data_IF_199679530415
#
_entry.id   IF_199679530415
#
_cell.length_a   1.000
_cell.length_b   1.000
_cell.length_c   1.000
_cell.angle_alpha   90.00
_cell.angle_beta   90.00
_cell.angle_gamma   90.00
#
_symmetry.space_group_name_H-M   'P 1'
#
loop_
_entity.id
_entity.type
_entity.pdbx_description
1 polymer ?
#
# COMPACT_ATOMS: atom_id res chain seq x y z
N UNK A 1 -19.99 -14.91 -3.58
CA UNK A 1 -19.86 -14.82 -3.01
C UNK A 1 -19.53 -13.68 -2.68
N UNK A 2 -19.89 -12.85 -1.40
CA UNK A 2 -19.42 -11.53 -1.39
C UNK A 2 -17.93 -10.97 -0.68
N UNK A 3 -17.18 -9.68 -1.05
CA UNK A 3 -16.11 -9.33 -0.37
C UNK A 3 -16.30 -9.79 1.38
N UNK A 4 -17.38 -8.88 1.42
CA UNK A 4 -18.20 -9.07 3.34
C UNK A 4 -18.17 -10.47 3.85
N UNK A 5 -18.20 -11.45 3.20
CA UNK A 5 -18.45 -13.12 3.57
C UNK A 5 -16.87 -13.48 3.60
N UNK A 6 -16.13 -12.54 2.65
CA UNK A 6 -14.95 -13.06 2.73
C UNK A 6 -13.79 -12.70 3.71
N UNK A 7 -14.50 -11.47 4.23
CA UNK A 7 -13.95 -10.51 5.41
C UNK A 7 -14.15 -11.26 6.65
N UNK A 8 -14.97 -12.61 6.85
CA UNK A 8 -15.54 -12.84 8.21
C UNK A 8 -14.59 -14.20 7.76
N UNK A 9 -14.03 -14.49 7.07
CA UNK A 9 -13.55 -15.86 6.95
C UNK A 9 -11.98 -16.00 6.98
N UNK A 10 -11.28 -14.22 6.44
CA UNK A 10 -10.08 -13.93 6.26
C UNK A 10 -9.32 -13.13 7.32
N UNK A 11 -8.26 -13.05 7.84
CA UNK A 11 -8.09 -12.17 8.09
C UNK A 11 -7.19 -11.25 7.36
N UNK A 12 -6.42 -9.68 7.66
CA UNK A 12 -6.53 -8.80 7.16
C UNK A 12 -4.75 -9.32 7.00
N UNK A 13 -3.88 -9.13 5.55
CA UNK A 13 -3.28 -8.91 5.76
C UNK A 13 -2.34 -7.84 6.47
N UNK A 14 -1.26 -7.92 7.20
CA UNK A 14 -0.58 -6.63 7.53
C UNK A 14 -0.23 -5.89 6.33
N UNK A 15 -0.50 -4.41 7.00
CA UNK A 15 -0.34 -3.29 5.92
C UNK A 15 0.65 -2.03 6.45
N UNK A 16 0.66 -1.28 5.99
CA UNK A 16 0.65 0.43 6.68
C UNK A 16 0.20 1.07 5.89
N UNK A 17 -0.39 2.25 6.68
CA UNK A 17 -1.62 3.29 6.66
C UNK A 17 -0.68 4.41 6.77
N UNK A 18 0.04 5.20 5.90
CA UNK A 18 0.75 6.76 6.07
C UNK A 18 -0.55 7.85 5.48
N UNK A 19 0.14 8.96 6.08
CA UNK A 19 -0.61 10.17 5.56
C UNK A 19 0.49 10.29 4.51
N UNK A 20 -0.31 11.38 3.78
CA UNK A 20 0.33 11.94 2.08
C UNK A 20 1.58 12.75 2.62
N UNK A 21 1.89 13.22 3.95
CA UNK A 21 2.80 14.23 4.16
C UNK A 21 4.22 13.32 4.44
N UNK A 22 3.93 11.84 5.01
CA UNK A 22 5.07 11.55 5.44
C UNK A 22 6.12 11.35 4.84
N UNK A 23 7.54 11.18 5.02
CA UNK A 23 8.09 11.11 4.25
C UNK A 23 8.74 9.87 4.28
N UNK A 24 9.63 9.52 2.98
CA UNK A 24 10.00 8.56 2.73
C UNK A 24 10.85 7.85 3.73
N UNK A 25 11.91 8.34 4.55
CA UNK A 25 12.52 8.19 5.96
C UNK A 25 11.85 7.48 6.95
N UNK A 26 10.54 8.45 6.81
CA UNK A 26 9.92 8.09 7.71
C UNK A 26 9.45 6.33 8.04
N UNK A 27 8.85 6.35 6.32
CA UNK A 27 7.94 5.35 6.27
C UNK A 27 8.97 3.83 6.54
N UNK A 28 10.71 4.49 5.72
CA UNK A 28 11.70 3.43 5.62
C UNK A 28 12.33 2.95 7.35
N UNK A 29 11.78 3.80 8.29
CA UNK A 29 12.28 3.71 9.58
C UNK A 29 10.85 2.43 10.39
N UNK A 30 9.69 2.95 9.95
CA UNK A 30 8.49 2.39 10.25
C UNK A 30 8.38 0.86 9.81
N UNK A 31 8.74 0.73 8.49
CA UNK A 31 8.93 -0.64 7.77
C UNK A 31 10.29 -1.78 8.65
N UNK A 32 11.29 -1.15 9.33
CA UNK A 32 12.03 -2.18 9.56
C UNK A 32 11.92 -2.73 10.91
N UNK A 33 10.90 -1.87 11.39
CA UNK A 33 9.95 -2.48 13.01
C UNK A 33 9.38 -3.41 12.42
N UNK A 34 8.56 -3.89 11.38
CA UNK A 34 7.54 -4.20 10.83
C UNK A 34 7.37 -5.13 9.59
N UNK A 35 8.54 -6.35 10.25
CA UNK A 35 8.92 -7.67 9.59
C UNK A 35 8.13 -7.86 8.19
N UNK A 36 6.65 -8.11 8.80
CA UNK A 36 5.61 -8.58 7.65
C UNK A 36 4.44 -7.69 6.82
N UNK A 37 4.89 -5.93 7.20
CA UNK A 37 4.55 -5.77 6.14
C UNK A 37 4.71 -5.44 4.74
N UNK A 38 3.74 -5.89 4.12
CA UNK A 38 3.46 -5.76 2.39
C UNK A 38 3.48 -4.97 1.59
N UNK A 39 2.07 -4.23 2.10
CA UNK A 39 1.73 -2.81 1.34
C UNK A 39 1.76 -1.50 1.73
N UNK A 40 2.45 -0.65 1.12
CA UNK A 40 2.08 0.53 2.06
C UNK A 40 1.05 1.29 1.45
N UNK A 41 -0.14 1.46 1.70
CA UNK A 41 -0.89 2.37 1.98
C UNK A 41 -1.08 3.93 1.88
N UNK A 42 -1.12 5.19 1.10
CA UNK A 42 -1.33 6.38 1.43
C UNK A 42 -2.64 6.77 1.53
N UNK A 43 -3.11 7.03 2.31
CA UNK A 43 -4.27 7.85 3.22
C UNK A 43 -4.26 9.25 3.63
N UNK A 44 -5.67 9.92 3.60
CA UNK A 44 -5.74 11.53 4.29
C UNK A 44 -5.84 11.87 5.50
N UNK A 45 -6.68 12.76 5.99
CA UNK A 45 -6.33 13.12 7.56
C UNK A 45 -7.90 12.45 7.63
N UNK A 46 -8.50 11.44 7.19
CA UNK A 46 -9.91 11.20 6.84
C UNK A 46 -9.37 9.61 7.18
N UNK A 47 -8.70 9.27 6.82
CA UNK A 47 -8.42 7.64 6.92
C UNK A 47 -8.67 7.32 5.18
N UNK A 48 -8.62 8.27 4.50
CA UNK A 48 -9.45 7.27 2.87
C UNK A 48 -8.29 7.27 2.06
N UNK A 49 -8.58 6.35 1.45
CA UNK A 49 -7.30 5.60 0.54
C UNK A 49 -6.87 6.76 -1.25
N UNK A 50 -5.84 6.94 -1.38
CA UNK A 50 -5.45 8.11 -2.06
C UNK A 50 -4.30 7.21 -2.61
N UNK A 51 -3.25 6.69 -2.55
CA UNK A 51 -2.75 5.36 -3.52
C UNK A 51 -1.78 4.34 -2.87
N UNK A 52 -1.05 4.33 -3.14
CA UNK A 52 0.05 2.86 -2.47
C UNK A 52 1.07 3.21 -3.02
N UNK A 53 1.96 3.09 -2.24
CA UNK A 53 3.37 3.08 -2.57
C UNK A 53 4.29 1.71 -2.48
N UNK A 54 4.78 1.12 -3.50
CA UNK A 54 5.35 0.08 -3.52
C UNK A 54 7.03 -0.05 -2.93
N UNK A 55 7.31 -0.99 -2.32
CA UNK A 55 8.46 -1.35 -1.18
C UNK A 55 9.94 -1.11 -2.28
N UNK A 56 9.93 -1.64 -4.29
CA UNK A 56 10.95 -1.29 -5.04
C UNK A 56 11.16 0.03 -5.27
N UNK A 57 9.83 1.08 -4.89
CA UNK A 57 10.40 2.74 -5.62
C UNK A 57 10.50 2.91 -4.21
N UNK A 58 10.16 2.72 -2.88
CA UNK A 58 10.85 2.99 -1.62
C UNK A 58 12.56 2.83 -1.72
N UNK A 59 12.44 1.12 -1.97
CA UNK A 59 13.77 1.25 -1.71
C UNK A 59 15.13 1.75 -2.49
N UNK A 60 14.45 1.72 -4.01
CA UNK A 60 14.97 2.39 -5.31
C UNK A 60 15.16 4.23 -5.08
N UNK A 61 14.80 4.90 -4.45
CA UNK A 61 15.02 6.31 -3.90
C UNK A 61 15.85 6.23 -2.82
N UNK A 62 15.59 5.63 -1.60
CA UNK A 62 16.41 5.56 -0.67
C UNK A 62 17.65 5.09 -1.09
N UNK A 63 18.00 3.79 -1.51
CA UNK A 63 19.50 3.53 -1.80
C UNK A 63 20.00 4.77 -3.29
N UNK A 64 19.55 5.11 -3.75
CA UNK A 64 19.82 6.14 -4.56
C UNK A 64 20.62 7.71 -3.78
N UNK A 65 19.71 7.48 -3.02
CA UNK A 65 20.00 9.33 -2.89
C UNK A 65 21.33 8.58 -0.90
N UNK A 66 21.37 7.41 -0.71
CA UNK A 66 22.58 6.96 0.10
C UNK A 66 23.65 6.61 -0.68
N UNK A 67 23.76 6.31 -1.97
CA UNK A 67 24.95 5.72 -3.03
C UNK A 67 25.03 7.11 -3.87
N UNK A 68 24.60 7.88 -3.86
CA UNK A 68 25.63 9.18 -4.08
C UNK A 68 26.14 10.38 -3.36
N UNK A 69 27.38 9.86 -3.31
CA UNK A 69 28.39 10.12 -2.09
C UNK A 69 28.47 11.56 -2.79
N UNK A 70 28.50 12.29 -2.25
CA UNK A 70 29.72 13.61 -2.64
C UNK A 70 29.22 14.49 -2.20
N UNK A 71 28.35 15.44 -2.06
CA UNK A 71 27.69 16.60 -1.64
C UNK A 71 27.45 16.98 -0.37
N UNK A 72 28.30 17.28 0.80
CA UNK A 72 27.55 17.98 1.81
C UNK A 72 26.35 18.64 1.60
N UNK A 73 26.60 19.36 0.58
CA UNK A 73 25.20 20.12 0.11
C UNK A 73 24.12 19.60 -0.52
N UNK A 74 24.16 18.32 -0.98
CA UNK A 74 23.27 17.53 -1.96
C UNK A 74 22.81 16.62 -0.33
N UNK A 75 22.98 16.90 0.39
CA UNK A 75 22.82 15.88 1.23
C UNK A 75 21.77 17.07 2.02
N UNK A 76 22.52 17.83 2.34
CA UNK A 76 21.57 19.22 3.37
C UNK A 76 20.39 19.83 2.27
N UNK A 77 20.27 19.70 1.40
CA UNK A 77 19.48 19.64 0.22
C UNK A 77 18.29 18.76 0.12
N UNK A 78 18.88 17.77 0.31
CA UNK A 78 18.20 16.43 0.20
C UNK A 78 17.03 16.33 1.78
N UNK A 79 17.82 16.56 2.96
CA UNK A 79 17.09 16.99 3.97
C UNK A 79 16.23 17.98 4.40
N UNK A 80 16.29 18.71 3.86
CA UNK A 80 15.44 20.29 3.51
C UNK A 80 14.32 20.15 2.88
N UNK A 81 14.61 19.05 1.67
CA UNK A 81 13.67 18.74 0.48
C UNK A 81 13.31 17.22 0.55
N UNK A 82 13.12 16.67 1.90
CA UNK A 82 12.57 15.32 1.88
C UNK A 82 11.66 14.77 1.05
N UNK A 83 11.34 14.04 0.17
CA UNK A 83 10.69 13.82 -0.53
C UNK A 83 9.36 13.15 0.37
N UNK A 84 7.75 13.89 0.33
CA UNK A 84 7.07 13.53 0.51
C UNK A 84 6.01 12.06 -0.11
N UNK A 85 5.66 11.27 0.46
CA UNK A 85 5.01 9.74 -0.33
C UNK A 85 4.12 10.19 -1.33
N UNK A 86 3.19 11.69 -0.90
CA UNK A 86 1.85 11.83 -2.23
C UNK A 86 3.07 12.05 -3.62
N UNK A 87 3.99 12.42 -3.26
CA UNK A 87 5.10 12.99 -4.70
C UNK A 87 5.33 11.76 -5.12
N UNK A 88 5.49 10.57 -4.61
CA UNK A 88 5.77 9.40 -5.06
C UNK A 88 4.46 8.09 -5.33
N UNK A 89 3.51 8.53 -4.25
CA UNK A 89 3.08 7.33 -4.62
C UNK A 89 2.16 7.45 -5.82
N UNK A 90 1.54 6.19 -6.13
CA UNK A 90 0.87 5.48 -7.44
C UNK A 90 -0.46 5.89 -6.83
N UNK A 91 -1.26 6.77 -7.67
CA UNK A 91 -2.69 7.36 -7.46
C UNK A 91 -4.00 6.36 -7.89
N UNK A 92 -3.49 5.53 -8.88
CA UNK A 92 -4.26 4.29 -9.56
C UNK A 92 -4.14 3.36 -8.92
N UNK A 93 -4.89 3.28 -7.59
CA UNK A 93 -5.23 2.45 -6.36
C UNK A 93 -6.75 1.74 -6.93
N UNK A 94 -5.78 -0.19 -7.37
CA UNK A 94 -7.18 -0.92 -7.58
C UNK A 94 -7.33 -1.47 -6.19
N UNK A 95 -8.70 -1.02 -6.01
CA UNK A 95 -9.46 -1.62 -4.02
C UNK A 95 -10.62 -2.45 -4.82
N UNK A 96 -11.17 -2.86 -3.27
CA UNK A 96 -12.54 -3.50 -3.18
C UNK A 96 -13.47 -2.82 -2.63
N UNK A 97 -14.65 -3.11 -2.15
CA UNK A 97 -15.19 -2.79 -1.58
C UNK A 97 -16.25 -3.74 -1.42
N UNK A 98 -16.96 -3.77 0.22
CA UNK A 98 -17.70 -5.00 0.39
C UNK A 98 -18.80 -5.84 0.10
N UNK A 99 -19.07 -5.04 -0.81
CA UNK A 99 -20.73 -5.86 -1.70
C UNK A 99 -20.13 -5.86 -3.15
N UNK A 100 -19.10 -5.95 -3.44
CA UNK A 100 -18.97 -6.48 -4.60
C UNK A 100 -18.80 -8.46 -4.52
N UNK A 101 -18.62 -9.03 -5.65
CA UNK A 101 -19.05 -10.30 -5.96
C UNK A 101 -17.18 -10.62 -5.66
N UNK A 102 -16.88 -11.63 -5.20
CA UNK A 102 -15.41 -11.98 -4.77
C UNK A 102 -14.65 -12.54 -6.05
N UNK A 103 -15.87 -13.16 -7.31
CA UNK A 103 -15.17 -13.13 -8.71
C UNK A 103 -14.88 -12.58 -9.21
N UNK A 104 -15.48 -11.26 -9.00
CA UNK A 104 -15.31 -9.78 -10.01
C UNK A 104 -13.73 -9.30 -9.60
N UNK A 105 -13.78 -8.95 -8.40
CA UNK A 105 -12.27 -8.45 -7.33
C UNK A 105 -11.22 -9.75 -8.14
N UNK A 106 -11.27 -10.99 -7.63
CA UNK A 106 -10.67 -11.84 -8.09
C UNK A 106 -10.08 -11.83 -9.78
N UNK A 107 -10.86 -11.44 -10.67
CA UNK A 107 -10.46 -11.20 -11.97
C UNK A 107 -9.71 -9.64 -12.74
N UNK A 108 -9.94 -8.67 -11.36
CA UNK A 108 -9.58 -7.29 -11.79
C UNK A 108 -8.21 -7.31 -10.97
N UNK A 109 -8.04 -7.99 -10.29
CA UNK A 109 -6.47 -8.41 -9.29
C UNK A 109 -5.57 -9.38 -10.67
N UNK A 110 -6.16 -10.40 -11.25
CA UNK A 110 -5.22 -11.25 -12.47
C UNK A 110 -5.17 -9.99 -13.23
N UNK A 111 -6.19 -9.25 -14.04
CA UNK A 111 -6.16 -8.28 -14.79
C UNK A 111 -4.99 -6.93 -14.33
N UNK A 112 -4.93 -6.84 -13.41
CA UNK A 112 -3.94 -5.80 -12.79
C UNK A 112 -2.64 -6.41 -12.28
N UNK A 113 -2.65 -7.42 -12.41
CA UNK A 113 -1.77 -7.92 -11.98
C UNK A 113 -0.79 -7.54 -10.64
N UNK A 114 -1.72 -7.76 -9.88
CA UNK A 114 -1.28 -7.55 -8.31
C UNK A 114 -1.73 -8.73 -7.07
N UNK A 115 -0.88 -8.84 -6.52
CA UNK A 115 -1.15 -10.10 -5.49
C UNK A 115 -1.59 -9.39 -4.34
N UNK A 116 -2.08 -8.86 -4.01
CA UNK A 116 -3.25 -7.86 -2.64
C UNK A 116 -4.10 -6.70 -2.95
N UNK A 117 -5.03 -6.55 -2.38
CA UNK A 117 -5.94 -5.41 -2.99
C UNK A 117 -6.69 -5.12 -0.80
N UNK A 118 -6.29 -3.84 -1.15
CA UNK A 118 -7.20 -3.37 -0.14
C UNK A 118 -8.70 -3.30 -0.42
N UNK A 119 -9.52 -3.14 0.90
CA UNK A 119 -10.61 -3.16 0.98
C UNK A 119 -11.36 -1.92 1.56
N UNK A 120 -12.20 -1.26 1.17
CA UNK A 120 -12.44 -0.09 1.54
C UNK A 120 -14.31 -0.19 2.22
N UNK A 121 -14.17 0.81 2.86
CA UNK A 121 -15.95 1.10 3.08
C UNK A 121 -16.09 1.66 2.56
N UNK A 122 -17.85 2.86 2.88
CA UNK A 122 -18.46 3.19 1.92
C UNK A 122 -17.47 4.54 1.61
N UNK A 123 -17.20 4.80 3.09
CA UNK A 123 -15.89 6.19 2.53
C UNK A 123 -14.86 6.06 2.31
N UNK A 124 -14.55 5.38 1.24
CA UNK A 124 -13.36 4.63 1.27
C UNK A 124 -12.18 4.58 1.83
N UNK A 125 -12.38 4.21 3.30
CA UNK A 125 -11.12 4.09 4.39
C UNK A 125 -10.76 2.52 4.19
N UNK A 126 -9.49 2.28 4.64
CA UNK A 126 -9.22 0.94 4.09
C UNK A 126 -9.42 -0.13 5.26
N UNK A 127 -10.11 -1.13 5.19
CA UNK A 127 -10.79 -1.87 6.59
C UNK A 127 -10.26 -3.30 6.38
N UNK A 128 -9.15 -3.50 5.64
CA UNK A 128 -8.56 -4.96 5.38
C UNK A 128 -8.01 -5.01 4.20
N UNK A 129 -6.88 -6.22 3.79
CA UNK A 129 -6.04 -6.20 2.79
C UNK A 129 -5.96 -7.70 2.76
N UNK A 130 -6.62 -8.07 1.35
CA UNK A 130 -6.68 -9.23 0.75
C UNK A 130 -5.90 -10.31 -0.32
N UNK A 131 -5.14 -11.32 0.06
CA UNK A 131 -4.37 -11.81 -0.96
C UNK A 131 -5.16 -12.18 -2.07
N UNK A 132 -4.40 -12.17 -3.17
CA UNK A 132 -5.04 -12.89 -4.38
C UNK A 132 -5.30 -14.75 -3.71
N UNK A 133 -3.68 -15.31 -3.36
CA UNK A 133 -4.27 -16.53 -3.16
C UNK A 133 -5.34 -16.83 -2.37
N UNK A 134 -5.61 -16.36 -1.17
CA UNK A 134 -6.14 -16.44 -0.15
C UNK A 134 -7.91 -16.21 -0.63
N UNK A 135 -8.05 -15.49 -1.59
CA UNK A 135 -9.62 -15.24 -2.19
C UNK A 135 -9.66 -16.22 -3.45
N UNK A 136 -8.65 -17.02 -4.17
CA UNK A 136 -8.36 -18.02 -4.69
C UNK A 136 -9.19 -19.37 -4.34
N UNK A 137 -8.26 -19.59 -3.41
CA UNK A 137 -8.71 -20.84 -2.35
C UNK A 137 -9.83 -21.01 -1.65
N UNK A 138 -10.58 -19.59 -1.53
CA UNK A 138 -11.66 -19.33 -0.31
C UNK A 138 -12.95 -19.86 -2.22
N UNK A 139 -12.79 -19.49 -3.27
CA UNK A 139 -13.53 -19.50 -4.70
C UNK A 139 -13.15 -21.16 -5.29
N UNK A 140 -12.47 -21.77 -5.35
CA UNK A 140 -11.94 -22.85 -5.17
C UNK A 140 -12.28 -24.27 -4.40
N UNK A 141 -13.03 -23.75 -3.40
CA UNK A 141 -13.78 -24.63 -2.28
C UNK A 141 -14.96 -25.21 -2.92
#
# INVERSE_FOLDING_TARGET
MKVSEALTQLDSLPYLAVEGDCTLEEIADRIQDQRQVRGIYVVDAKARLLGTLSLGVLIRHLTTTRHKPLFHVRSLLTRLTSTNVIDLMDKHVVYAQKDEDLEGVLDRMIHSNIKEIPVVDEEKRIISVLSLLDLWRLLGK
#
